data_IF_300961204555
#
_entry.id   IF_300961204555
#
_cell.length_a   1.000
_cell.length_b   1.000
_cell.length_c   1.000
_cell.angle_alpha   90.00
_cell.angle_beta   90.00
_cell.angle_gamma   90.00
#
_symmetry.space_group_name_H-M   'P 1'
#
loop_
_entity.id
_entity.type
_entity.pdbx_description
1 polymer ?
#
# COMPACT_ATOMS: atom_id res chain seq x y z
N UNK A 1 20.15 -25.53 -22.63
CA UNK A 1 19.13 -25.06 -22.47
C UNK A 1 18.67 -23.89 -21.42
N UNK A 2 18.72 -22.54 -21.63
CA UNK A 2 18.60 -21.66 -20.90
C UNK A 2 17.11 -21.68 -19.89
N UNK A 3 17.08 -21.04 -18.69
CA UNK A 3 15.69 -20.57 -17.84
C UNK A 3 14.54 -20.57 -18.95
N UNK A 4 14.58 -19.62 -19.54
CA UNK A 4 13.78 -19.01 -20.82
C UNK A 4 13.15 -19.93 -21.74
N UNK A 5 13.83 -21.12 -22.51
CA UNK A 5 13.33 -22.01 -23.18
C UNK A 5 12.60 -23.11 -22.38
N UNK A 6 13.09 -23.25 -20.88
CA UNK A 6 11.96 -24.22 -20.59
C UNK A 6 11.00 -23.81 -20.08
N UNK A 7 10.78 -22.38 -19.80
CA UNK A 7 9.66 -21.47 -19.78
C UNK A 7 8.37 -21.63 -20.72
N UNK A 8 8.95 -21.54 -21.73
CA UNK A 8 8.09 -21.17 -22.97
C UNK A 8 7.94 -22.93 -23.27
N UNK A 9 8.34 -23.95 -23.40
CA UNK A 9 8.09 -24.77 -23.52
C UNK A 9 7.09 -25.69 -22.52
N UNK A 10 6.69 -25.27 -21.63
CA UNK A 10 6.16 -25.60 -20.53
C UNK A 10 4.79 -24.89 -20.84
N UNK A 11 4.76 -23.56 -21.35
CA UNK A 11 3.45 -22.91 -21.69
C UNK A 11 3.02 -23.30 -22.98
N UNK A 12 3.41 -24.05 -23.74
CA UNK A 12 3.37 -24.41 -25.13
C UNK A 12 2.67 -26.10 -24.92
N UNK A 13 2.79 -26.63 -23.91
CA UNK A 13 2.37 -27.62 -23.24
C UNK A 13 1.12 -27.69 -22.60
N UNK A 14 0.73 -26.09 -22.09
CA UNK A 14 -0.63 -25.76 -20.95
C UNK A 14 -1.37 -25.57 -21.95
N UNK A 15 -0.62 -25.02 -23.52
CA UNK A 15 -2.07 -24.72 -24.20
C UNK A 15 -2.24 -25.60 -25.02
N UNK A 16 -1.46 -26.91 -24.99
CA UNK A 16 -1.98 -28.29 -25.77
C UNK A 16 -3.07 -28.67 -24.96
N UNK A 17 -2.28 -28.87 -23.36
CA UNK A 17 -3.48 -29.28 -22.24
C UNK A 17 -5.14 -28.61 -22.36
N UNK A 18 -4.66 -27.25 -22.86
CA UNK A 18 -6.02 -26.70 -22.55
C UNK A 18 -7.18 -26.96 -23.73
N UNK A 19 -5.75 -26.76 -24.70
CA UNK A 19 -7.17 -28.04 -26.30
C UNK A 19 -7.97 -28.95 -26.15
N UNK A 20 -7.38 -29.93 -25.24
CA UNK A 20 -7.42 -31.33 -25.14
C UNK A 20 -8.56 -31.36 -23.46
N UNK A 21 -8.18 -30.45 -23.07
CA UNK A 21 -9.40 -30.62 -21.54
C UNK A 21 -10.27 -29.40 -21.34
N UNK A 22 -10.50 -28.74 -21.85
CA UNK A 22 -10.84 -27.14 -21.81
C UNK A 22 -10.29 -26.56 -21.02
N UNK A 23 -9.47 -27.15 -19.52
CA UNK A 23 -8.85 -26.14 -18.80
C UNK A 23 -7.61 -25.95 -18.71
N UNK A 24 -6.87 -24.95 -17.83
CA UNK A 24 -5.99 -24.66 -17.25
C UNK A 24 -5.41 -25.50 -16.18
N UNK A 25 -6.35 -26.11 -15.92
CA UNK A 25 -6.24 -26.72 -14.11
C UNK A 25 -5.59 -27.84 -14.10
N UNK A 26 -4.93 -28.37 -14.58
CA UNK A 26 -3.47 -29.50 -14.92
C UNK A 26 -3.44 -30.10 -12.99
N UNK A 27 -3.73 -31.62 -13.04
CA UNK A 27 -3.96 -32.06 -11.20
C UNK A 27 -1.80 -32.38 -11.52
N UNK A 28 -1.77 -32.45 -10.28
CA UNK A 28 -0.40 -32.96 -10.36
C UNK A 28 0.39 -34.03 -10.74
N UNK A 29 -0.44 -35.17 -11.14
CA UNK A 29 -0.30 -36.36 -11.81
C UNK A 29 -0.63 -36.34 -13.59
N UNK A 30 -0.91 -34.74 -13.87
CA UNK A 30 -1.10 -34.45 -15.27
C UNK A 30 -0.40 -34.89 -16.13
N UNK A 31 -0.16 -35.69 -17.25
CA UNK A 31 1.15 -35.29 -18.40
C UNK A 31 0.11 -35.62 -19.42
N UNK A 32 1.06 -34.76 -20.00
CA UNK A 32 0.41 -34.58 -21.94
C UNK A 32 1.60 -34.30 -22.87
N UNK A 33 1.97 -35.65 -23.76
CA UNK A 33 2.87 -35.74 -24.34
C UNK A 33 3.82 -36.32 -23.98
N UNK A 34 3.79 -37.07 -22.77
CA UNK A 34 5.17 -37.48 -22.03
C UNK A 34 5.75 -35.81 -20.96
N UNK A 35 5.04 -34.72 -21.37
CA UNK A 35 5.76 -33.71 -20.28
C UNK A 35 5.07 -34.06 -19.19
N UNK A 36 5.59 -33.49 -17.97
CA UNK A 36 5.17 -33.66 -16.21
C UNK A 36 4.19 -31.97 -15.82
N UNK A 37 3.10 -31.89 -17.06
CA UNK A 37 2.44 -30.41 -16.63
C UNK A 37 1.98 -30.85 -15.68
N UNK A 38 1.07 -31.53 -14.79
CA UNK A 38 0.82 -31.49 -13.31
C UNK A 38 2.07 -30.56 -12.52
N UNK A 39 2.60 -31.06 -12.42
CA UNK A 39 4.18 -30.93 -11.66
C UNK A 39 5.06 -29.25 -12.00
N UNK A 40 4.77 -29.26 -13.37
CA UNK A 40 5.24 -28.12 -13.76
C UNK A 40 4.30 -26.60 -13.37
N UNK A 41 2.87 -26.82 -13.63
CA UNK A 41 2.05 -26.18 -13.38
C UNK A 41 1.85 -25.88 -11.87
N UNK A 42 2.17 -26.86 -10.81
CA UNK A 42 2.55 -26.80 -9.80
C UNK A 42 3.68 -25.77 -9.35
N UNK A 43 5.19 -26.32 -9.76
CA UNK A 43 5.62 -25.35 -9.85
C UNK A 43 5.79 -23.51 -9.67
N UNK A 44 5.05 -24.10 -10.90
CA UNK A 44 4.69 -22.32 -11.50
C UNK A 44 3.53 -21.58 -10.35
N UNK A 45 2.78 -21.97 -10.13
CA UNK A 45 1.89 -21.44 -8.71
C UNK A 45 2.69 -21.07 -7.63
N UNK A 46 4.11 -22.08 -7.37
CA UNK A 46 4.75 -21.93 -6.25
C UNK A 46 6.01 -20.69 -6.52
N UNK A 47 6.32 -20.46 -7.51
CA UNK A 47 7.08 -19.40 -7.81
C UNK A 47 6.39 -17.98 -7.54
N UNK A 48 4.80 -18.02 -7.99
CA UNK A 48 4.18 -17.27 -7.86
C UNK A 48 4.10 -16.71 -6.64
N UNK A 49 4.08 -17.54 -5.62
CA UNK A 49 3.26 -17.56 -4.11
C UNK A 49 5.06 -17.10 -3.82
N UNK A 50 6.24 -17.14 -4.01
CA UNK A 50 7.09 -16.91 -3.22
C UNK A 50 8.39 -15.60 -3.79
N UNK A 51 7.64 -15.41 -4.74
CA UNK A 51 7.68 -14.20 -5.70
C UNK A 51 9.08 -14.44 -6.82
N UNK A 52 9.06 -15.49 -7.32
CA UNK A 52 10.44 -15.82 -8.41
C UNK A 52 10.14 -15.54 -9.61
N UNK A 53 8.27 -15.48 -9.72
CA UNK A 53 7.80 -15.01 -11.50
C UNK A 53 8.28 -13.81 -11.29
N UNK A 54 8.69 -12.97 -12.58
CA UNK A 54 8.33 -12.08 -13.44
C UNK A 54 7.26 -11.49 -13.21
N UNK A 55 6.90 -10.18 -13.11
CA UNK A 55 5.20 -9.47 -13.58
C UNK A 55 5.17 -9.97 -15.09
N UNK A 56 5.80 -10.09 -16.32
CA UNK A 56 5.50 -10.40 -17.40
C UNK A 56 5.42 -11.62 -17.55
N UNK A 57 5.91 -12.78 -16.57
CA UNK A 57 5.66 -13.80 -16.70
C UNK A 57 3.86 -14.63 -16.13
N UNK A 58 3.49 -14.00 -15.36
CA UNK A 58 2.31 -13.33 -14.20
C UNK A 58 1.36 -13.01 -15.40
N UNK A 59 1.64 -11.65 -16.38
CA UNK A 59 0.77 -11.51 -17.18
C UNK A 59 0.29 -12.67 -18.27
N UNK A 60 1.37 -13.35 -18.67
CA UNK A 60 1.15 -13.73 -19.37
C UNK A 60 0.00 -15.36 -19.05
N UNK A 61 0.45 -15.63 -18.25
CA UNK A 61 -0.74 -16.95 -17.72
C UNK A 61 -2.13 -16.15 -17.68
N UNK A 62 -1.91 -14.91 -16.58
CA UNK A 62 -3.56 -13.91 -16.77
C UNK A 62 -4.22 -13.66 -18.25
N UNK A 63 -3.18 -13.41 -19.02
CA UNK A 63 -4.09 -13.14 -20.18
C UNK A 63 -4.61 -14.20 -21.15
N UNK A 64 -3.43 -15.22 -21.13
CA UNK A 64 -3.89 -16.50 -22.18
C UNK A 64 -4.80 -17.73 -21.77
N UNK A 65 -4.89 -17.65 -20.25
CA UNK A 65 -5.64 -18.72 -19.36
C UNK A 65 -6.56 -18.44 -18.78
N UNK A 66 -8.06 -18.18 -19.44
CA UNK A 66 -9.36 -17.38 -18.27
C UNK A 66 -9.36 -18.06 -17.54
N UNK A 67 -9.27 -19.13 -17.05
CA UNK A 67 -9.17 -20.48 -16.31
C UNK A 67 -8.27 -20.50 -15.35
N UNK A 68 -7.21 -19.87 -15.07
CA UNK A 68 -6.16 -19.97 -14.29
C UNK A 68 -6.26 -19.37 -13.01
N UNK A 69 -5.46 -20.07 -12.24
CA UNK A 69 -5.91 -19.82 -10.53
C UNK A 69 -4.22 -20.14 -10.15
N UNK A 70 -4.08 -18.97 -9.64
CA UNK A 70 -2.45 -19.20 -9.10
C UNK A 70 -2.97 -19.99 -7.46
N UNK A 71 -4.06 -19.41 -7.15
CA UNK A 71 -4.35 -20.59 -5.61
C UNK A 71 -5.77 -20.72 -5.72
N UNK A 72 -6.51 -22.08 -4.89
CA UNK A 72 -8.14 -22.78 -5.37
C UNK A 72 -8.94 -21.38 -4.53
N UNK A 73 -8.03 -20.42 -3.41
CA UNK A 73 -8.70 -19.85 -3.31
C UNK A 73 -9.25 -18.20 -3.88
N UNK A 74 -8.32 -18.18 -5.31
CA UNK A 74 -8.46 -16.93 -5.94
C UNK A 74 -9.57 -16.02 -5.99
N UNK A 75 -10.70 -16.91 -6.31
CA UNK A 75 -12.02 -16.14 -6.32
C UNK A 75 -12.81 -15.40 -4.98
N UNK A 76 -12.61 -16.35 -3.88
CA UNK A 76 -12.07 -15.41 -2.37
C UNK A 76 -11.61 -14.15 -2.22
N UNK A 77 -10.01 -14.26 -2.78
CA UNK A 77 -9.21 -13.30 -2.86
C UNK A 77 -9.81 -11.93 -3.94
N UNK A 78 -10.29 -12.41 -4.89
CA UNK A 78 -10.97 -11.42 -6.15
C UNK A 78 -12.35 -10.64 -4.93
N UNK A 79 -13.04 -11.35 -4.51
CA UNK A 79 -14.06 -10.90 -3.49
C UNK A 79 -13.75 -10.00 -2.14
N UNK A 80 -12.18 -10.42 -1.72
CA UNK A 80 -11.89 -9.54 -1.12
C UNK A 80 -10.88 -8.43 -1.46
N UNK A 81 -10.40 -8.23 -2.57
CA UNK A 81 -9.76 -7.06 -2.97
C UNK A 81 -10.94 -6.23 -3.19
N UNK A 82 -11.95 -6.95 -4.26
CA UNK A 82 -13.47 -5.65 -4.31
C UNK A 82 -14.18 -5.23 -3.09
N UNK A 83 -13.60 -5.51 -1.75
CA UNK A 83 -14.52 -5.44 -0.99
C UNK A 83 -13.67 -4.33 -0.15
N UNK A 84 -12.73 -4.66 0.01
CA UNK A 84 -11.49 -4.08 0.50
C UNK A 84 -11.43 -2.03 -0.57
N UNK A 85 -11.20 -2.34 -1.90
CA UNK A 85 -11.50 -1.67 -2.90
C UNK A 85 -12.62 -0.36 -2.59
N UNK A 86 -14.09 -1.14 -2.11
CA UNK A 86 -15.04 -0.07 -2.23
C UNK A 86 -15.12 0.63 -0.39
N UNK A 87 -14.32 -0.11 0.41
CA UNK A 87 -14.18 0.24 1.89
C UNK A 87 -13.28 1.44 1.67
N UNK A 88 -11.94 1.38 1.08
CA UNK A 88 -11.53 2.56 0.64
C UNK A 88 -11.84 3.53 -0.31
N UNK A 89 -12.76 3.40 -0.81
CA UNK A 89 -13.59 4.72 -2.02
C UNK A 89 -14.01 5.41 -0.76
N UNK A 90 -15.03 4.57 -0.17
CA UNK A 90 -15.84 5.48 1.11
C UNK A 90 -15.19 5.83 2.07
N UNK A 91 -13.80 5.61 2.72
CA UNK A 91 -12.84 6.35 3.46
C UNK A 91 -11.77 7.33 2.98
N UNK A 92 -12.25 7.22 1.97
CA UNK A 92 -11.38 8.46 0.55
C UNK A 92 -12.10 9.31 1.06
N UNK A 93 -13.64 9.45 0.17
CA UNK A 93 -14.64 10.32 0.04
C UNK A 93 -14.15 11.02 1.71
N UNK A 94 -14.66 10.50 3.24
CA UNK A 94 -14.97 10.63 4.29
C UNK A 94 -13.54 11.37 4.41
N UNK A 95 -12.11 10.90 4.68
CA UNK A 95 -11.06 11.85 4.84
C UNK A 95 -10.12 12.28 4.23
N UNK A 96 -10.31 12.45 3.01
CA UNK A 96 -9.68 12.94 1.43
C UNK A 96 -8.20 12.25 1.14
N UNK A 97 -8.04 11.12 1.52
CA UNK A 97 -7.07 10.69 1.11
C UNK A 97 -6.95 8.55 1.26
N UNK A 98 -6.74 8.24 0.30
CA UNK A 98 -6.15 7.03 0.90
C UNK A 98 -5.11 6.03 1.99
N UNK A 99 -4.27 7.15 2.17
CA UNK A 99 -3.56 6.73 3.02
C UNK A 99 -3.97 6.11 5.02
N UNK A 100 -4.47 5.33 4.69
CA UNK A 100 -5.58 4.79 6.29
C UNK A 100 -3.95 4.44 7.06
N UNK A 101 -4.05 5.09 8.69
CA UNK A 101 -3.01 4.54 8.98
C UNK A 101 -3.64 2.75 9.54
N UNK A 102 -2.34 2.15 10.30
CA UNK A 102 -2.12 0.47 10.23
C UNK A 102 -3.47 0.26 11.19
N UNK A 103 -3.99 1.15 12.24
CA UNK A 103 -4.42 0.82 13.21
C UNK A 103 -6.44 1.39 12.65
N UNK A 104 -6.71 1.99 11.59
CA UNK A 104 -7.82 2.64 11.39
C UNK A 104 -8.68 1.66 11.29
N UNK A 105 -10.09 1.76 11.43
CA UNK A 105 -11.47 0.76 11.10
C UNK A 105 -12.24 1.80 10.57
N UNK A 106 -12.78 1.43 9.94
CA UNK A 106 -13.84 2.74 9.07
C UNK A 106 -14.87 1.67 8.37
N UNK A 107 -16.16 1.89 8.86
CA UNK A 107 -16.80 1.06 8.77
C UNK A 107 -17.11 -0.24 9.13
N UNK A 108 -16.22 -0.79 10.56
CA UNK A 108 -16.40 -2.16 10.92
C UNK A 108 -15.42 -2.71 9.97
N UNK A 109 -14.74 -2.52 9.10
CA UNK A 109 -14.11 -3.11 8.20
C UNK A 109 -12.08 -2.32 8.45
N UNK A 110 -11.11 -3.60 8.96
CA UNK A 110 -9.69 -2.80 8.92
C UNK A 110 -9.22 -2.27 7.84
N UNK A 111 -9.46 -1.01 7.45
CA UNK A 111 -8.93 -0.27 6.29
C UNK A 111 -7.35 -0.21 6.07
N UNK A 112 -6.85 0.03 7.74
CA UNK A 112 -5.36 0.09 8.07
C UNK A 112 -4.64 -1.07 7.50
N UNK A 113 -4.90 -2.03 7.90
CA UNK A 113 -4.67 -3.15 7.87
C UNK A 113 -4.63 -3.47 5.98
N UNK A 114 -5.63 -3.80 5.74
CA UNK A 114 -5.83 -3.69 4.56
C UNK A 114 -4.74 -2.80 3.49
N UNK A 115 -4.97 -1.70 3.63
CA UNK A 115 -3.85 -0.75 2.95
C UNK A 115 -2.48 -1.15 3.22
N UNK A 116 -1.65 -1.32 4.63
CA UNK A 116 -1.02 -1.93 4.58
C UNK A 116 -0.27 -3.59 4.09
N UNK A 117 -1.46 -4.62 4.25
CA UNK A 117 -1.10 -5.66 3.46
C UNK A 117 -1.27 -5.40 1.72
N UNK A 118 -2.54 -4.61 1.25
CA UNK A 118 -1.96 -4.43 -0.64
C UNK A 118 0.19 -3.75 -0.81
N UNK A 119 0.15 -2.71 0.40
CA UNK A 119 1.91 -2.17 0.11
C UNK A 119 2.83 -3.39 0.58
N UNK A 120 2.13 -4.44 1.35
CA UNK A 120 3.12 -5.25 1.45
C UNK A 120 3.26 -6.55 0.65
N UNK A 121 2.26 -6.82 -0.11
CA UNK A 121 1.97 -7.48 -1.03
C UNK A 121 2.90 -7.16 -2.67
N UNK A 122 2.30 -5.65 -2.91
CA UNK A 122 3.17 -4.70 -3.95
C UNK A 122 4.74 -5.55 -4.14
N UNK A 123 5.28 -4.68 -2.76
CA UNK A 123 6.57 -4.90 -2.29
C UNK A 123 7.42 -6.68 -2.35
N UNK A 124 6.73 -7.71 -2.73
CA UNK A 124 6.51 -9.55 -2.35
C UNK A 124 6.66 -9.52 -4.10
N UNK A 125 5.73 -8.90 -4.78
CA UNK A 125 5.59 -9.19 -6.18
C UNK A 125 3.98 -10.09 -6.24
N UNK A 126 3.35 -9.70 -5.38
CA UNK A 126 2.07 -10.95 -4.93
C UNK A 126 0.69 -10.17 -5.54
N UNK A 127 0.61 -8.89 -5.99
CA UNK A 127 -0.14 -8.04 -6.11
C UNK A 127 0.07 -8.34 -8.32
N UNK A 128 -1.46 -8.60 -8.23
CA UNK A 128 -1.68 -8.66 -9.91
C UNK A 128 -1.57 -7.32 -10.56
N UNK A 129 -0.94 -7.16 -12.02
CA UNK A 129 -0.85 -5.88 -12.71
C UNK A 129 -2.18 -5.03 -12.81
N UNK A 130 -3.18 -5.77 -12.88
CA UNK A 130 -4.29 -4.83 -12.58
C UNK A 130 -4.85 -4.30 -11.30
N UNK A 131 -5.03 -5.20 -10.15
CA UNK A 131 -4.60 -4.26 -9.14
C UNK A 131 -3.81 -3.54 -8.76
N UNK A 132 -2.65 -3.67 -9.13
CA UNK A 132 -1.83 -2.17 -9.58
C UNK A 132 -2.46 -1.27 -10.12
N UNK A 133 -2.99 -1.71 -11.42
CA UNK A 133 -3.07 -0.23 -11.76
C UNK A 133 -4.96 0.55 -11.24
N UNK A 134 -5.70 -0.34 -10.93
CA UNK A 134 -6.70 0.10 -10.02
C UNK A 134 -6.10 0.91 -8.85
N UNK A 135 -5.23 0.65 -8.01
CA UNK A 135 -4.85 1.36 -7.18
C UNK A 135 -4.32 2.70 -7.61
N UNK A 136 -3.48 2.65 -8.59
CA UNK A 136 -3.10 4.04 -8.99
C UNK A 136 -4.14 4.80 -9.32
N UNK A 137 -4.64 4.44 -10.79
CA UNK A 137 -5.45 5.35 -11.15
C UNK A 137 -7.44 5.92 -10.59
N UNK A 138 -7.54 4.73 -9.74
CA UNK A 138 -8.50 5.59 -8.49
C UNK A 138 -8.30 6.20 -7.38
N UNK A 139 -7.04 6.45 -7.03
CA UNK A 139 -6.59 6.59 -6.02
C UNK A 139 -5.57 7.68 -5.74
N UNK A 140 -5.26 8.61 -6.67
CA UNK A 140 -4.24 9.36 -7.01
C UNK A 140 -3.07 9.83 -5.74
N UNK A 141 -3.24 9.79 -4.20
CA UNK A 141 -2.65 10.23 -3.52
C UNK A 141 -1.79 8.47 -2.94
N UNK A 142 -2.85 7.70 -3.67
CA UNK A 142 -1.64 6.36 -3.12
C UNK A 142 -0.89 6.90 -3.66
N UNK A 143 0.62 5.66 -2.61
CA UNK A 143 1.93 5.22 -2.74
C UNK A 143 1.88 3.93 -1.79
N UNK A 144 2.94 3.21 -2.76
CA UNK A 144 3.17 2.08 -2.81
C UNK A 144 4.30 1.87 -1.28
N UNK A 145 4.91 2.72 -1.34
CA UNK A 145 6.26 3.06 -0.56
C UNK A 145 5.84 4.59 0.67
N UNK A 146 5.40 4.26 1.67
CA UNK A 146 5.42 5.53 2.52
C UNK A 146 6.51 5.54 2.87
N UNK A 147 7.17 6.99 2.74
CA UNK A 147 8.45 7.52 3.21
C UNK A 147 8.48 7.72 4.63
N UNK A 148 8.42 6.96 5.44
CA UNK A 148 8.36 7.22 7.02
C UNK A 148 9.68 7.71 6.92
N UNK A 149 10.07 8.58 6.31
CA UNK A 149 10.89 10.32 6.54
C UNK A 149 10.09 10.77 5.93
N UNK A 150 8.91 11.73 6.21
CA UNK A 150 8.43 12.52 5.55
C UNK A 150 9.34 13.45 5.28
N UNK A 151 9.94 14.37 4.19
CA UNK A 151 10.52 15.05 4.23
C UNK A 151 10.38 16.09 5.02
N UNK A 152 11.13 17.56 5.80
CA UNK A 152 10.90 18.19 6.74
C UNK A 152 10.16 19.19 5.80
N UNK A 153 10.25 19.21 4.27
CA UNK A 153 9.44 20.15 3.27
C UNK A 153 8.14 19.50 3.61
N UNK A 154 7.83 18.73 2.90
CA UNK A 154 6.08 17.81 2.93
C UNK A 154 5.50 18.24 4.50
N UNK A 155 6.38 18.10 5.52
CA UNK A 155 6.01 18.42 6.93
C UNK A 155 5.53 19.49 6.81
N UNK A 156 6.28 20.44 6.57
CA UNK A 156 6.25 22.04 6.60
C UNK A 156 4.55 22.40 5.58
N UNK A 157 4.34 21.64 4.37
CA UNK A 157 3.58 21.67 3.98
C UNK A 157 1.89 21.39 4.29
N UNK A 158 2.17 20.17 5.21
CA UNK A 158 1.21 19.52 5.75
C UNK A 158 0.60 20.80 6.78
N UNK A 159 1.82 21.27 7.64
CA UNK A 159 0.97 21.82 8.32
C UNK A 159 0.40 22.92 8.01
N UNK A 160 1.32 24.06 7.17
CA UNK A 160 0.19 24.92 6.33
C UNK A 160 -1.17 24.36 6.28
N UNK A 161 -1.44 23.76 5.76
CA UNK A 161 -2.62 23.45 5.33
C UNK A 161 -3.64 22.87 6.92
N UNK A 162 -2.66 22.30 7.71
CA UNK A 162 -3.64 22.36 8.68
C UNK A 162 -3.78 23.58 9.36
N UNK A 163 -3.37 24.46 9.35
CA UNK A 163 -3.13 26.19 10.18
C UNK A 163 -3.97 26.67 9.11
N UNK A 164 -4.25 26.45 7.85
CA UNK A 164 -5.72 26.89 6.95
C UNK A 164 -6.95 26.52 7.49
N UNK A 165 -6.94 25.70 7.74
CA UNK A 165 -8.64 24.33 8.39
C UNK A 165 -8.57 24.70 9.96
N UNK A 166 -7.65 24.88 10.50
CA UNK A 166 -8.01 25.07 12.09
C UNK A 166 -7.82 26.19 12.63
N UNK A 167 -6.90 27.14 12.06
CA UNK A 167 -6.29 28.20 12.89
C UNK A 167 -5.24 28.39 13.31
N UNK A 168 -4.34 27.03 13.94
CA UNK A 168 -3.53 27.40 14.23
C UNK A 168 -2.38 26.37 14.43
N UNK A 169 -1.09 25.84 14.25
CA UNK A 169 -0.18 24.87 13.92
C UNK A 169 -0.12 23.96 15.42
N UNK A 170 -0.87 24.65 16.60
CA UNK A 170 -1.22 23.23 17.39
C UNK A 170 -1.76 22.18 17.08
N UNK A 171 -1.40 20.85 15.95
CA UNK A 171 -1.89 20.16 15.97
C UNK A 171 -1.50 18.64 17.23
N UNK A 172 -3.29 18.60 17.66
CA UNK A 172 -2.85 17.34 18.71
C UNK A 172 -1.79 16.17 18.36
N UNK A 173 -1.31 14.99 18.95
CA UNK A 173 -0.97 14.48 18.67
C UNK A 173 -1.37 13.02 18.22
N UNK A 174 -2.69 13.21 17.99
CA UNK A 174 -3.94 11.96 17.14
C UNK A 174 -4.30 13.00 15.98
N UNK A 175 -4.02 13.87 15.46
CA UNK A 175 -4.23 14.75 14.68
C UNK A 175 -3.78 14.46 13.15
N UNK A 176 -4.34 14.61 11.95
CA UNK A 176 -4.20 14.12 10.52
C UNK A 176 -4.81 15.60 9.95
N UNK A 177 -3.94 15.55 8.41
CA UNK A 177 -4.44 16.34 7.53
C UNK A 177 -4.01 15.36 6.31
N UNK A 178 -5.17 15.22 5.33
CA UNK A 178 -4.46 14.33 4.03
C UNK A 178 -3.69 13.28 4.46
N UNK A 179 -4.38 12.53 5.45
CA UNK A 179 -3.65 11.13 5.68
C UNK A 179 -2.53 11.10 6.29
N UNK A 180 -1.52 12.21 6.52
CA UNK A 180 -0.53 12.96 6.95
C UNK A 180 -0.35 12.60 8.87
N UNK A 181 -0.07 12.06 9.43
CA UNK A 181 0.25 11.82 10.52
C UNK A 181 1.08 13.31 11.73
N UNK A 182 0.31 14.80 11.26
CA UNK A 182 0.62 15.72 11.31
C UNK A 182 1.09 15.81 12.79
N UNK A 183 -0.54 15.71 13.63
CA UNK A 183 0.33 15.79 15.14
C UNK A 183 1.63 14.92 15.82
N UNK A 184 2.00 13.79 15.25
CA UNK A 184 3.01 13.39 15.69
C UNK A 184 4.34 13.87 14.65
N UNK A 185 4.58 14.58 13.47
CA UNK A 185 5.38 15.26 12.83
C UNK A 185 5.58 16.49 13.63
N UNK A 186 4.84 17.26 14.58
CA UNK A 186 4.70 18.30 15.19
C UNK A 186 5.25 18.07 16.97
N UNK A 187 5.03 17.28 16.96
CA UNK A 187 5.28 16.22 18.21
C UNK A 187 6.84 15.83 18.25
N UNK A 188 7.19 15.06 16.80
CA UNK A 188 8.50 14.70 16.63
C UNK A 188 9.53 15.99 16.58
N UNK A 189 9.34 17.10 15.73
CA UNK A 189 10.02 18.30 15.96
C UNK A 189 10.01 18.75 16.99
N UNK A 190 9.23 19.30 17.95
CA UNK A 190 9.44 19.62 19.27
C UNK A 190 10.33 18.57 20.07
N UNK A 191 10.58 17.63 19.68
CA UNK A 191 11.00 16.24 20.38
C UNK A 191 12.55 16.63 19.90
N UNK A 192 12.95 16.99 18.45
CA UNK A 192 13.81 16.82 18.01
C UNK A 192 14.93 18.51 18.55
N UNK A 193 13.93 19.31 18.54
CA UNK A 193 14.28 20.59 19.05
C UNK A 193 14.67 20.65 20.40
N UNK A 194 14.17 19.99 21.87
CA UNK A 194 14.72 19.81 22.62
C UNK A 194 16.19 18.93 22.91
N UNK A 195 16.26 18.07 22.08
CA UNK A 195 16.89 17.54 21.71
C UNK A 195 18.44 17.41 21.43
N UNK A 196 18.45 18.93 20.41
CA UNK A 196 19.30 19.99 19.53
C UNK A 196 19.52 19.23 18.75
N UNK A 197 18.92 18.53 17.93
CA UNK A 197 19.10 17.18 16.95
C UNK A 197 18.45 18.21 15.57
N UNK A 198 17.65 19.04 15.64
CA UNK A 198 16.70 19.95 14.44
C UNK A 198 17.55 21.00 14.20
N UNK A 199 18.18 21.42 12.97
CA UNK A 199 19.11 22.28 12.41
C UNK A 199 18.38 23.87 12.80
N UNK A 200 19.85 24.82 12.81
CA UNK A 200 19.23 25.97 13.41
C UNK A 200 18.37 26.52 11.67
N UNK A 201 18.86 26.26 10.49
CA UNK A 201 17.86 26.60 9.72
C UNK A 201 16.48 26.15 9.64
N UNK A 202 16.08 25.01 10.12
CA UNK A 202 14.84 24.49 10.24
C UNK A 202 13.88 24.87 11.57
N UNK A 203 14.94 25.17 12.44
CA UNK A 203 14.27 26.14 13.82
C UNK A 203 13.47 27.63 13.27
N UNK A 204 14.53 28.36 12.79
CA UNK A 204 14.42 29.57 11.98
C UNK A 204 12.98 29.27 10.64
N UNK A 205 13.09 28.34 10.04
CA UNK A 205 12.02 28.62 9.16
C UNK A 205 10.30 28.44 9.90
N UNK A 206 10.68 27.12 11.08
CA UNK A 206 9.20 26.83 11.65
C UNK A 206 8.78 28.26 12.38
N UNK A 207 9.94 28.92 12.72
CA UNK A 207 9.12 30.29 13.53
C UNK A 207 8.90 31.24 12.94
N UNK A 208 9.26 31.48 11.89
CA UNK A 208 8.64 32.34 10.56
C UNK A 208 7.48 32.23 9.99
N UNK A 209 7.68 31.11 9.32
CA UNK A 209 6.05 30.11 8.73
C UNK A 209 4.91 30.26 9.38
N UNK A 210 5.37 29.54 11.26
CA UNK A 210 4.22 29.54 12.27
C UNK A 210 4.35 30.16 12.95
N UNK A 211 3.90 31.70 13.54
CA UNK A 211 4.12 32.28 14.17
C UNK A 211 3.50 31.99 15.48
N UNK A 212 2.36 31.57 15.29
CA UNK A 212 1.58 30.84 16.91
C UNK A 212 2.41 29.30 17.28
N UNK A 213 4.13 28.99 16.66
CA UNK A 213 4.54 28.26 17.06
C UNK A 213 4.83 28.07 18.47
N UNK A 214 4.43 27.45 19.33
CA UNK A 214 5.28 26.76 20.50
C UNK A 214 6.43 25.77 20.64
N UNK A 215 7.50 25.51 20.80
CA UNK A 215 8.28 24.13 21.19
C UNK A 215 7.87 23.78 22.14
N UNK A 216 7.33 24.16 23.78
CA UNK A 216 6.86 23.78 24.99
C UNK A 216 5.41 23.71 25.21
N UNK A 217 4.89 23.28 24.76
CA UNK A 217 3.40 23.66 25.01
C UNK A 217 2.23 23.32 26.50
N UNK A 218 4.10 22.77 27.64
CA UNK A 218 3.42 22.52 29.16
C UNK A 218 3.37 23.71 29.47
N UNK A 219 3.32 25.05 29.54
CA UNK A 219 2.79 26.21 30.27
C UNK A 219 1.58 26.68 29.58
N UNK A 220 0.72 26.58 28.55
CA UNK A 220 -0.65 27.25 28.30
C UNK A 220 -1.73 27.11 28.92
N UNK A 221 -1.70 25.88 29.80
CA UNK A 221 -2.62 25.61 30.79
C UNK A 221 -3.24 26.28 32.02
N UNK A 222 -2.05 26.89 32.49
CA UNK A 222 -2.30 28.36 33.69
C UNK A 222 -2.99 29.74 32.85
N UNK A 223 -3.85 30.02 32.33
CA UNK A 223 -4.35 31.51 32.38
C UNK A 223 -5.46 31.57 32.22
N UNK A 224 -6.79 30.61 32.59
CA UNK A 224 -8.03 31.19 32.73
C UNK A 224 -8.17 30.91 34.07
N UNK A 225 -8.78 31.80 34.69
CA UNK A 225 -9.52 32.28 36.13
C UNK A 225 -8.30 32.81 36.79
N UNK A 226 -9.33 33.69 37.32
CA UNK A 226 -10.56 34.65 36.88
C UNK A 226 -10.10 36.13 37.58
N UNK A 227 -10.53 37.64 37.32
CA UNK A 227 -10.90 38.45 37.95
C UNK A 227 -12.07 38.74 38.86
#
# INVERSE_FOLDING_TARGET
MTGDSRFDEGIAHLHRYVAVHGTSNARAVDRIDGYPLGQWVTNRRTDYRVGRLSAERIALFENEFPDWQWRKQDATFAAAFETGLAHLRRYVAAHGTSNARRRDVFDGFPIGTWVASRRADYRKGRLTAERIRRLETEFPDWQWKMDARTTFDAGIAHLHRYVELHGTSHAPRTATIDGFPIGQWVAKRRTEYRSRRLSAERVQRIKTEFPDWEWDIRGSHRRTESS
#
